data_IF_815349150556
#
_entry.id   IF_815349150556
#
_cell.length_a   1.000
_cell.length_b   1.000
_cell.length_c   1.000
_cell.angle_alpha   90.00
_cell.angle_beta   90.00
_cell.angle_gamma   90.00
#
_symmetry.space_group_name_H-M   'P 1'
#
loop_
_entity.id
_entity.type
_entity.pdbx_description
1 polymer ?
#
# COMPACT_ATOMS: atom_id res chain seq x y z
N UNK A 1 -32.03 -35.15 -32.78
CA UNK A 1 -31.81 -37.00 -32.16
C UNK A 1 -30.85 -37.65 -32.85
N UNK A 2 -29.72 -38.57 -32.51
CA UNK A 2 -29.60 -39.77 -31.83
C UNK A 2 -30.15 -39.53 -30.83
N UNK A 3 -29.97 -40.95 -30.04
CA UNK A 3 -30.22 -41.67 -28.79
C UNK A 3 -28.96 -41.87 -28.14
N UNK A 4 -29.19 -42.12 -26.51
CA UNK A 4 -28.57 -42.23 -25.72
C UNK A 4 -27.46 -43.56 -25.18
N UNK A 5 -26.56 -43.10 -24.73
CA UNK A 5 -25.37 -44.79 -24.29
C UNK A 5 -25.14 -44.20 -23.05
N UNK A 6 -24.66 -45.23 -22.22
CA UNK A 6 -24.59 -45.50 -20.51
C UNK A 6 -23.64 -44.81 -19.72
N UNK A 7 -24.11 -44.38 -18.23
CA UNK A 7 -22.80 -44.00 -17.08
C UNK A 7 -21.62 -44.97 -16.83
N UNK A 8 -20.59 -44.09 -16.47
CA UNK A 8 -19.30 -44.93 -16.37
C UNK A 8 -19.07 -44.80 -14.63
N UNK A 9 -18.84 -45.90 -14.08
CA UNK A 9 -18.95 -46.56 -13.11
C UNK A 9 -17.58 -46.03 -12.17
N UNK A 10 -17.74 -46.03 -10.62
CA UNK A 10 -16.53 -45.84 -9.75
C UNK A 10 -16.47 -47.26 -9.18
N UNK A 11 -14.91 -46.92 -9.06
CA UNK A 11 -14.44 -48.36 -8.11
C UNK A 11 -14.02 -47.91 -7.21
N UNK A 12 -14.15 -48.44 -5.58
CA UNK A 12 -13.70 -48.01 -4.66
C UNK A 12 -12.64 -49.16 -4.01
N UNK A 13 -11.94 -48.28 -2.97
CA UNK A 13 -10.77 -48.93 -2.15
C UNK A 13 -10.50 -50.05 -2.34
N UNK A 14 -9.31 -50.61 -1.97
CA UNK A 14 -8.78 -51.84 -0.90
C UNK A 14 -7.36 -51.21 0.07
N UNK A 15 -7.48 -51.47 1.21
CA UNK A 15 -6.94 -51.00 2.13
C UNK A 15 -5.79 -51.72 2.83
N UNK A 16 -4.28 -51.09 3.23
CA UNK A 16 -3.72 -51.14 4.15
C UNK A 16 -2.84 -52.51 4.15
N UNK A 17 -1.99 -52.42 4.85
CA UNK A 17 -1.12 -53.18 5.57
C UNK A 17 0.23 -52.38 6.13
N UNK A 18 0.43 -52.90 7.48
CA UNK A 18 0.89 -51.88 8.74
C UNK A 18 2.85 -52.72 9.11
N UNK A 19 3.31 -52.17 9.94
CA UNK A 19 4.51 -52.95 10.77
C UNK A 19 5.86 -52.90 10.43
N UNK A 20 6.61 -52.12 11.52
CA UNK A 20 8.25 -52.15 11.38
C UNK A 20 9.13 -53.40 11.75
N UNK A 21 10.43 -53.59 11.67
CA UNK A 21 11.67 -52.74 12.25
C UNK A 21 12.86 -53.22 11.82
N UNK A 22 14.48 -52.49 11.93
CA UNK A 22 15.02 -52.60 12.34
C UNK A 22 16.35 -53.43 11.91
N UNK A 23 17.79 -52.86 11.31
CA UNK A 23 19.01 -53.38 11.93
C UNK A 23 19.86 -51.99 11.63
N UNK A 24 21.33 -52.79 12.26
CA UNK A 24 22.49 -51.73 12.38
C UNK A 24 23.38 -52.45 11.70
N UNK A 25 24.69 -51.91 11.45
CA UNK A 25 25.25 -50.60 11.71
C UNK A 25 26.75 -50.94 11.11
N UNK A 26 27.84 -49.84 11.30
CA UNK A 26 28.49 -48.85 12.10
C UNK A 26 29.31 -47.50 11.11
N UNK A 27 30.00 -46.06 11.61
CA UNK A 27 30.83 -45.83 11.40
C UNK A 27 30.98 -44.17 10.80
N UNK A 28 31.33 -43.54 12.04
CA UNK A 28 32.10 -42.31 11.66
C UNK A 28 32.42 -41.12 10.97
N UNK A 29 32.28 -40.00 12.02
CA UNK A 29 32.92 -38.57 11.59
C UNK A 29 32.21 -37.36 10.47
N UNK A 30 32.15 -36.13 11.14
CA UNK A 30 32.32 -35.38 12.04
C UNK A 30 30.72 -34.61 12.28
N UNK A 31 30.86 -33.66 12.99
CA UNK A 31 29.94 -32.92 13.71
C UNK A 31 30.05 -31.64 12.48
N UNK A 32 29.79 -30.79 12.42
CA UNK A 32 29.43 -29.30 12.12
C UNK A 32 27.65 -29.20 12.53
N UNK A 33 27.58 -28.36 13.58
CA UNK A 33 26.55 -27.81 13.39
C UNK A 33 26.92 -26.17 13.21
N UNK A 34 25.78 -26.36 12.01
CA UNK A 34 25.75 -24.79 11.60
C UNK A 34 24.13 -24.32 11.87
N UNK A 35 24.12 -24.04 12.66
CA UNK A 35 22.72 -23.51 13.03
C UNK A 35 22.71 -22.28 12.55
N UNK A 36 21.38 -22.04 11.52
CA UNK A 36 20.98 -21.36 10.92
C UNK A 36 19.92 -19.69 12.03
N UNK A 37 21.25 -18.98 12.62
CA UNK A 37 20.59 -17.76 13.21
C UNK A 37 20.02 -16.57 12.71
N UNK A 38 19.02 -16.24 13.39
CA UNK A 38 18.00 -14.83 12.38
C UNK A 38 19.20 -13.44 12.57
N UNK A 39 19.71 -13.02 11.26
CA UNK A 39 20.65 -12.35 11.27
C UNK A 39 19.31 -10.49 12.07
N UNK A 40 19.37 -10.63 12.74
CA UNK A 40 18.96 -9.15 13.96
C UNK A 40 19.30 -9.27 15.35
N UNK A 41 20.76 -9.14 15.55
CA UNK A 41 21.82 -8.95 16.79
C UNK A 41 23.19 -8.48 16.89
N UNK A 42 23.17 -7.65 17.16
CA UNK A 42 24.32 -6.02 17.47
C UNK A 42 25.53 -6.24 17.03
N UNK A 43 25.90 -5.02 17.85
CA UNK A 43 27.44 -4.57 18.14
C UNK A 43 28.16 -4.25 16.51
N UNK A 44 28.90 -2.88 16.73
CA UNK A 44 29.10 -1.94 17.61
C UNK A 44 29.50 -0.48 17.43
N UNK A 45 30.35 0.24 18.47
CA UNK A 45 31.22 -0.20 19.56
C UNK A 45 30.91 1.09 20.46
N UNK A 46 31.11 0.08 21.84
CA UNK A 46 31.40 1.07 23.14
C UNK A 46 32.83 1.27 22.74
N UNK A 47 33.50 2.51 23.09
CA UNK A 47 34.77 3.03 23.39
C UNK A 47 35.02 3.76 24.84
N UNK A 48 35.52 2.16 25.18
CA UNK A 48 36.59 2.55 26.63
C UNK A 48 37.78 3.52 26.42
N UNK A 49 37.43 4.60 27.25
CA UNK A 49 38.61 5.65 26.83
C UNK A 49 38.75 6.29 28.78
N UNK A 50 39.17 5.88 29.44
CA UNK A 50 38.84 5.87 30.96
C UNK A 50 40.54 7.27 31.41
N UNK A 51 40.05 8.05 31.89
CA UNK A 51 40.68 9.13 32.51
C UNK A 51 41.23 10.10 31.89
N UNK A 52 40.65 11.55 32.17
CA UNK A 52 41.18 12.62 32.28
C UNK A 52 40.60 13.61 33.06
N UNK A 53 40.70 13.91 33.91
CA UNK A 53 39.90 14.98 34.97
C UNK A 53 40.42 15.89 35.59
N UNK A 54 40.38 17.01 35.05
CA UNK A 54 41.49 17.91 35.00
C UNK A 54 41.94 19.41 34.29
N UNK A 55 40.84 19.83 33.70
CA UNK A 55 40.63 20.79 33.23
C UNK A 55 39.84 21.50 32.28
N UNK A 56 38.44 21.64 33.07
CA UNK A 56 37.39 22.45 32.69
C UNK A 56 36.76 23.61 33.80
N UNK A 57 37.71 24.24 34.36
CA UNK A 57 37.34 25.03 35.39
C UNK A 57 37.50 26.53 35.28
N UNK A 58 37.71 27.12 34.25
CA UNK A 58 38.16 28.77 33.84
C UNK A 58 37.48 29.17 32.59
N UNK A 59 36.77 29.24 32.02
CA UNK A 59 35.70 29.84 31.67
C UNK A 59 34.27 30.22 31.92
N UNK A 60 34.05 31.39 32.57
CA UNK A 60 32.96 31.65 32.78
C UNK A 60 32.56 33.43 32.92
N UNK A 61 32.71 33.79 31.76
CA UNK A 61 32.22 35.13 31.33
C UNK A 61 32.48 35.07 30.20
N UNK A 62 30.79 35.12 29.62
CA UNK A 62 30.40 35.53 28.44
C UNK A 62 28.98 35.25 28.05
N UNK A 63 27.82 35.51 28.94
CA UNK A 63 26.57 35.33 29.04
C UNK A 63 26.12 36.14 27.57
N UNK A 64 26.29 35.78 26.69
CA UNK A 64 25.72 36.36 25.53
C UNK A 64 24.01 36.19 25.82
N UNK A 65 22.99 37.23 25.87
CA UNK A 65 21.76 37.43 26.00
C UNK A 65 21.01 36.34 25.58
N UNK A 66 20.03 35.41 26.00
CA UNK A 66 19.18 34.88 25.73
C UNK A 66 18.38 35.41 24.73
N UNK A 67 18.58 35.46 23.39
CA UNK A 67 17.49 35.76 21.71
C UNK A 67 15.89 35.90 22.25
N UNK A 68 16.05 36.84 22.77
CA UNK A 68 14.40 37.28 23.14
C UNK A 68 13.20 36.80 21.95
N UNK A 69 12.69 35.65 22.23
CA UNK A 69 11.77 34.62 21.13
C UNK A 69 10.74 35.27 20.78
N UNK A 70 10.26 35.94 19.88
CA UNK A 70 9.33 36.98 19.34
C UNK A 70 7.98 36.27 19.32
N UNK A 71 7.36 37.13 20.10
CA UNK A 71 6.06 36.50 19.85
C UNK A 71 5.76 35.63 18.79
N UNK A 72 5.30 36.33 17.42
CA UNK A 72 5.40 35.58 16.59
C UNK A 72 6.08 33.81 15.92
N UNK A 73 7.01 34.07 17.08
CA UNK A 73 8.35 32.74 16.94
C UNK A 73 7.51 32.24 18.12
N UNK A 74 6.61 32.38 19.02
CA UNK A 74 6.12 31.77 19.89
C UNK A 74 4.78 31.29 19.23
N UNK A 75 4.07 32.17 18.67
CA UNK A 75 2.55 31.64 17.65
C UNK A 75 3.23 30.48 16.85
N UNK A 76 3.98 31.08 16.14
CA UNK A 76 4.77 29.56 15.65
C UNK A 76 4.80 28.51 15.50
N UNK A 77 5.17 28.12 17.34
CA UNK A 77 5.98 27.32 17.48
C UNK A 77 4.87 26.24 18.00
N UNK A 78 3.67 27.01 18.89
CA UNK A 78 2.60 26.79 19.09
C UNK A 78 1.60 25.65 18.25
N UNK A 79 1.41 26.57 17.15
CA UNK A 79 0.72 25.56 15.57
C UNK A 79 1.66 25.11 14.98
N UNK A 80 2.85 24.59 15.20
CA UNK A 80 3.25 23.74 14.37
C UNK A 80 2.88 22.62 15.87
N UNK A 81 3.43 22.95 16.49
CA UNK A 81 2.79 21.59 17.77
C UNK A 81 1.99 21.16 17.73
N UNK A 82 0.60 21.95 17.45
CA UNK A 82 -0.95 21.48 17.33
C UNK A 82 -0.60 20.78 15.92
N UNK A 83 -0.08 21.10 14.88
CA UNK A 83 -0.14 20.70 13.85
C UNK A 83 0.61 19.39 13.53
N UNK A 84 1.72 18.99 14.23
CA UNK A 84 2.09 17.72 14.62
C UNK A 84 1.11 16.30 15.72
N UNK A 85 0.38 16.91 16.32
CA UNK A 85 -0.69 15.93 16.55
C UNK A 85 -1.43 15.41 16.14
N UNK A 86 -1.91 15.68 14.37
CA UNK A 86 -3.34 15.01 13.49
C UNK A 86 -2.34 15.03 12.43
N UNK A 87 -1.02 15.41 12.14
CA UNK A 87 -0.47 15.44 10.53
C UNK A 87 0.55 14.54 10.88
N UNK A 88 1.11 14.12 9.68
CA UNK A 88 2.03 13.10 9.15
C UNK A 88 1.89 11.60 10.04
N UNK A 89 2.60 11.05 10.89
CA UNK A 89 2.60 9.63 11.18
C UNK A 89 1.77 9.52 12.67
N UNK A 90 1.39 10.60 13.66
CA UNK A 90 0.81 10.90 14.96
C UNK A 90 1.33 10.08 15.58
N UNK A 91 2.74 10.20 15.65
CA UNK A 91 4.09 9.18 16.63
C UNK A 91 3.37 9.46 18.14
N UNK A 92 2.97 10.93 18.50
CA UNK A 92 2.50 11.09 19.76
C UNK A 92 0.94 10.11 20.36
N UNK A 93 0.48 10.25 19.34
CA UNK A 93 -1.34 9.20 19.32
C UNK A 93 -0.79 7.87 19.46
N UNK A 94 0.22 7.89 18.64
CA UNK A 94 0.38 6.24 18.64
C UNK A 94 1.04 5.93 19.75
N UNK A 95 2.03 6.54 20.69
CA UNK A 95 2.87 6.27 22.45
C UNK A 95 1.80 6.35 23.41
N UNK A 96 0.36 6.99 22.69
CA UNK A 96 -0.65 7.12 23.88
C UNK A 96 -1.69 5.83 23.58
N UNK A 97 -2.27 5.35 22.23
CA UNK A 97 -2.89 4.15 22.22
C UNK A 97 -2.01 2.86 22.56
N UNK A 98 -0.65 2.76 22.88
CA UNK A 98 0.07 1.92 23.60
C UNK A 98 -0.19 1.63 24.35
N UNK A 99 -1.12 2.35 25.50
CA UNK A 99 -1.22 2.28 26.82
C UNK A 99 -2.43 1.94 26.65
N UNK A 100 -3.25 1.73 25.98
CA UNK A 100 -4.77 1.89 25.84
C UNK A 100 -5.34 0.44 25.79
N UNK A 101 -6.67 -0.29 26.21
CA UNK A 101 -7.18 -1.29 25.82
C UNK A 101 -7.09 -1.84 24.50
N UNK A 102 -6.84 -3.04 24.68
CA UNK A 102 -6.43 -3.62 23.14
C UNK A 102 -7.47 -3.45 21.89
N UNK A 103 -9.00 -3.20 22.50
CA UNK A 103 -9.81 -2.74 21.49
C UNK A 103 -9.65 -1.55 20.65
N UNK A 104 -9.41 -1.04 21.46
CA UNK A 104 -8.80 0.81 21.25
C UNK A 104 -7.36 0.23 20.11
N UNK A 105 -6.34 -0.36 20.70
CA UNK A 105 -5.56 -0.73 19.60
C UNK A 105 -5.71 -1.03 18.32
N UNK A 106 -6.49 -2.11 18.19
CA UNK A 106 -6.78 -2.90 17.33
C UNK A 106 -8.16 -2.00 16.31
N UNK A 107 -8.54 -0.85 16.76
CA UNK A 107 -9.25 0.31 16.05
C UNK A 107 -8.26 1.64 15.45
N UNK A 108 -6.95 1.44 16.29
CA UNK A 108 -6.42 2.65 15.52
C UNK A 108 -5.49 1.82 14.25
N UNK A 109 -4.92 0.40 14.69
CA UNK A 109 -4.21 -0.62 13.70
C UNK A 109 -5.46 -0.57 12.57
N UNK A 110 -6.85 -0.82 12.49
CA UNK A 110 -7.42 -1.06 11.13
C UNK A 110 -7.69 0.47 10.55
N UNK A 111 -8.09 1.71 11.75
CA UNK A 111 -7.85 2.88 10.37
C UNK A 111 -6.50 3.44 10.34
N UNK A 112 -5.58 2.95 10.50
CA UNK A 112 -3.95 3.20 9.49
C UNK A 112 -3.55 2.14 8.20
N UNK A 113 -4.50 0.71 8.96
CA UNK A 113 -4.27 -0.17 7.71
C UNK A 113 -5.64 0.20 6.84
N UNK A 114 -6.55 0.91 6.82
CA UNK A 114 -7.43 1.70 6.04
C UNK A 114 -6.49 2.97 4.70
N UNK A 115 -5.61 3.56 5.80
CA UNK A 115 -4.83 4.81 5.55
C UNK A 115 -3.73 4.29 4.50
N UNK A 116 -3.08 3.12 5.03
CA UNK A 116 -2.01 2.84 4.50
C UNK A 116 -2.27 2.31 2.95
N UNK A 117 -3.38 2.24 2.02
CA UNK A 117 -3.34 1.97 0.62
C UNK A 117 -2.71 3.16 0.33
N UNK A 118 -2.62 4.18 0.56
CA UNK A 118 -1.68 5.39 -0.06
C UNK A 118 -1.20 5.86 0.44
N UNK A 119 -0.15 4.72 1.38
CA UNK A 119 0.89 4.96 1.73
C UNK A 119 1.15 5.99 2.84
N UNK A 120 -0.33 6.47 3.99
CA UNK A 120 -0.39 6.95 4.70
C UNK A 120 -0.54 6.34 6.04
N UNK A 121 0.15 6.42 7.14
CA UNK A 121 0.19 5.88 8.84
C UNK A 121 -0.72 6.99 9.38
N UNK A 122 -1.85 7.26 9.14
CA UNK A 122 -2.71 8.52 9.79
C UNK A 122 -4.04 7.71 10.50
N UNK A 123 -4.35 7.67 11.61
CA UNK A 123 -5.88 7.08 12.22
C UNK A 123 -6.90 7.93 11.98
N UNK A 124 -6.48 9.45 11.42
CA UNK A 124 -7.56 10.34 11.83
C UNK A 124 -7.95 9.94 10.20
N UNK A 125 -6.79 10.25 9.16
CA UNK A 125 -6.94 10.14 7.64
C UNK A 125 -7.93 8.89 7.56
N UNK A 126 -7.64 7.69 8.45
CA UNK A 126 -8.32 6.24 8.23
C UNK A 126 -9.80 6.28 7.63
N UNK A 127 -10.21 7.14 9.27
CA UNK A 127 -11.14 7.64 9.41
C UNK A 127 -11.87 8.46 8.65
N UNK A 128 -11.05 9.54 7.78
CA UNK A 128 -11.95 10.30 6.97
C UNK A 128 -11.99 9.61 5.59
N UNK A 129 -11.46 8.58 5.70
CA UNK A 129 -11.41 7.30 4.61
C UNK A 129 -12.87 6.29 4.53
N UNK A 130 -12.90 6.01 5.76
CA UNK A 130 -14.28 5.53 6.15
C UNK A 130 -15.07 6.26 5.84
N UNK A 131 -15.08 7.16 6.28
CA UNK A 131 -16.22 8.63 6.10
C UNK A 131 -16.73 8.60 4.25
N UNK A 132 -15.71 8.47 3.45
CA UNK A 132 -15.58 8.34 2.12
C UNK A 132 -16.45 7.22 1.49
N UNK A 133 -15.39 6.36 2.37
CA UNK A 133 -16.21 4.95 1.84
C UNK A 133 -17.58 4.70 2.35
N UNK A 134 -18.56 4.98 3.28
CA UNK A 134 -19.47 5.37 3.75
C UNK A 134 -20.31 6.29 3.15
N UNK A 135 -19.88 7.27 2.21
CA UNK A 135 -20.53 7.79 1.29
C UNK A 135 -20.72 7.75 -0.29
N UNK A 136 -19.41 6.47 -0.23
CA UNK A 136 -19.60 6.05 -1.25
C UNK A 136 -20.79 4.31 -2.02
N UNK A 137 -20.24 3.73 -0.39
CA UNK A 137 -21.74 2.33 -0.54
C UNK A 137 -21.56 2.01 0.87
N UNK A 138 -22.61 1.95 1.70
CA UNK A 138 -21.98 1.12 3.26
C UNK A 138 -22.03 0.17 3.49
N UNK A 139 -22.42 -0.67 2.03
CA UNK A 139 -21.91 -2.43 1.87
C UNK A 139 -20.38 -2.70 1.26
N UNK A 140 -20.18 -1.21 0.26
CA UNK A 140 -18.59 -1.25 -0.01
C UNK A 140 -17.54 -1.42 1.51
N UNK A 141 -17.97 -0.03 2.15
CA UNK A 141 -17.38 0.17 3.61
C UNK A 141 -17.44 -0.65 4.47
N UNK A 142 -18.34 -1.88 4.78
CA UNK A 142 -18.39 -2.79 5.62
C UNK A 142 -17.33 -3.97 4.99
N UNK A 143 -17.61 -4.37 4.09
CA UNK A 143 -16.77 -5.20 3.53
C UNK A 143 -14.92 -4.73 3.48
N UNK A 144 -14.89 -3.17 3.13
CA UNK A 144 -13.45 -3.22 3.67
C UNK A 144 -12.98 -3.12 5.09
N UNK A 145 -13.97 -2.42 5.80
CA UNK A 145 -13.92 -2.91 7.30
C UNK A 145 -13.67 -4.34 7.63
N UNK A 146 -14.18 -4.71 7.69
CA UNK A 146 -14.38 -6.36 7.51
C UNK A 146 -12.97 -7.23 6.82
N UNK A 147 -12.45 -6.89 5.58
CA UNK A 147 -11.84 -7.41 5.34
C UNK A 147 -10.60 -6.95 6.22
N UNK A 148 -9.74 -5.74 6.14
CA UNK A 148 -8.93 -4.85 7.16
C UNK A 148 -8.96 -5.84 8.73
N UNK A 149 -10.26 -6.24 9.14
CA UNK A 149 -9.86 -6.54 10.52
C UNK A 149 -9.64 -7.94 10.52
N UNK A 150 -10.06 -9.03 9.47
CA UNK A 150 -9.40 -10.33 9.20
C UNK A 150 -8.12 -10.24 8.72
N UNK A 151 -8.00 -9.40 8.15
CA UNK A 151 -5.82 -9.20 8.16
C UNK A 151 -5.15 -9.05 9.11
N UNK A 152 -5.84 -7.90 9.97
CA UNK A 152 -5.33 -7.89 10.77
C UNK A 152 -5.14 -8.65 12.21
N UNK A 153 -6.67 -9.20 12.27
CA UNK A 153 -6.00 -10.50 13.15
C UNK A 153 -5.27 -12.04 12.54
N UNK A 154 -5.55 -11.78 11.23
CA UNK A 154 -4.35 -12.76 11.21
C UNK A 154 -2.99 -12.58 11.35
N UNK A 155 -2.64 -11.57 10.93
CA UNK A 155 -1.15 -11.04 11.06
C UNK A 155 -0.96 -10.67 12.97
N UNK A 156 -1.91 -10.95 13.50
CA UNK A 156 -1.86 -11.26 15.10
C UNK A 156 -1.50 -12.47 15.44
N UNK A 157 -2.57 -13.47 14.97
CA UNK A 157 -1.96 -14.91 15.02
C UNK A 157 -1.45 -14.99 14.82
N UNK A 158 -0.78 -14.97 13.27
CA UNK A 158 0.65 -15.40 12.69
C UNK A 158 1.84 -14.48 13.33
N UNK A 159 1.71 -13.99 14.48
CA UNK A 159 2.52 -13.51 15.23
C UNK A 159 3.65 -12.31 14.68
N UNK A 160 2.93 -11.75 13.43
CA UNK A 160 4.19 -10.86 12.75
C UNK A 160 4.04 -9.81 13.52
N UNK A 161 5.19 -9.03 12.67
CA UNK A 161 5.64 -7.75 13.75
C UNK A 161 4.85 -6.35 14.16
N UNK A 162 4.87 -6.15 15.82
CA UNK A 162 4.15 -5.96 16.13
C UNK A 162 4.03 -3.97 16.09
N UNK A 163 5.27 -3.29 15.17
CA UNK A 163 5.17 -2.30 14.90
C UNK A 163 5.01 -2.20 13.39
N UNK A 164 4.92 -3.46 12.72
CA UNK A 164 4.26 -3.46 11.54
C UNK A 164 2.46 -3.03 11.03
N UNK A 165 2.50 -4.39 12.62
CA UNK A 165 0.32 -4.18 12.47
C UNK A 165 0.83 -3.12 13.06
N UNK A 166 1.30 -2.31 13.81
CA UNK A 166 0.75 -0.69 14.53
C UNK A 166 0.91 0.40 13.99
N UNK A 167 1.23 -0.17 12.35
CA UNK A 167 1.45 1.23 11.66
C UNK A 167 0.74 0.86 10.50
N UNK A 168 0.06 -0.16 10.62
CA UNK A 168 -1.70 -0.73 9.74
C UNK A 168 -1.01 -1.38 8.35
N UNK A 169 0.57 -1.92 8.34
CA UNK A 169 1.24 -2.67 7.18
C UNK A 169 0.35 -3.87 6.80
N UNK A 170 -0.32 -4.53 7.70
CA UNK A 170 -1.32 -5.90 7.65
C UNK A 170 -2.57 -5.60 7.54
N UNK A 171 -3.26 -3.93 7.47
CA UNK A 171 -4.74 -4.03 6.90
C UNK A 171 -4.54 -3.58 5.65
N UNK A 172 -3.90 -2.94 4.84
CA UNK A 172 -3.66 -2.26 3.50
C UNK A 172 -4.35 -3.38 2.36
N UNK A 173 -3.53 -4.25 2.65
CA UNK A 173 -3.91 -5.40 1.31
C UNK A 173 -5.09 -5.99 1.68
N UNK A 174 -5.72 -5.82 2.92
CA UNK A 174 -7.20 -6.51 3.31
C UNK A 174 -8.62 -5.75 3.20
N UNK A 175 -7.99 -4.47 3.27
CA UNK A 175 -9.05 -3.36 3.18
C UNK A 175 -9.37 -3.47 1.35
N UNK A 176 -8.64 -3.37 0.83
CA UNK A 176 -8.77 -3.72 -1.06
C UNK A 176 -9.09 -4.79 -1.11
N UNK A 177 -8.89 -6.36 -0.63
CA UNK A 177 -9.44 -7.69 -1.21
C UNK A 177 -11.00 -7.83 -0.51
N UNK A 178 -11.18 -6.96 0.54
CA UNK A 178 -12.43 -6.50 1.00
C UNK A 178 -13.33 -6.16 -0.13
N UNK A 179 -13.15 -4.97 -0.47
CA UNK A 179 -13.30 -3.51 -1.53
C UNK A 179 -13.86 -3.87 -2.63
N UNK A 180 -12.60 -4.47 -3.40
CA UNK A 180 -12.81 -5.40 -4.51
C UNK A 180 -13.99 -6.03 -4.73
N UNK A 181 -13.31 -7.82 -3.98
CA UNK A 181 -14.26 -8.43 -3.75
C UNK A 181 -16.14 -8.20 -4.02
N UNK A 182 -16.19 -6.97 -3.21
CA UNK A 182 -17.25 -6.02 -3.61
C UNK A 182 -17.73 -5.33 -4.75
N UNK A 183 -16.70 -4.65 -5.47
CA UNK A 183 -17.19 -4.18 -6.66
C UNK A 183 -17.06 -5.27 -7.49
N UNK A 184 -16.56 -6.37 -7.97
CA UNK A 184 -16.01 -7.39 -8.69
C UNK A 184 -17.50 -8.11 -8.46
N UNK A 185 -18.44 -8.18 -7.53
CA UNK A 185 -19.63 -9.49 -7.14
C UNK A 185 -20.38 -9.03 -8.04
N UNK A 186 -21.09 -9.90 -8.95
CA UNK A 186 -22.53 -9.28 -9.63
C UNK A 186 -23.21 -10.04 -8.74
N UNK A 187 -23.71 -10.54 -7.63
CA UNK A 187 -24.59 -10.98 -6.78
C UNK A 187 -25.15 -9.08 -6.18
N UNK A 188 -24.71 -8.71 -6.26
CA UNK A 188 -25.04 -7.13 -5.66
C UNK A 188 -24.70 -7.27 -4.14
N UNK A 189 -25.17 -5.61 -3.46
CA UNK A 189 -24.97 -5.02 -2.26
C UNK A 189 -25.82 -5.74 -1.55
N UNK A 190 -25.23 -6.13 -0.25
CA UNK A 190 -25.66 -6.93 0.85
C UNK A 190 -25.65 -8.55 0.71
N UNK A 191 -24.96 -9.09 -0.24
CA UNK A 191 -25.06 -10.47 -0.50
C UNK A 191 -24.04 -10.74 0.29
N UNK A 192 -24.98 -11.32 1.62
CA UNK A 192 -23.97 -11.20 2.98
C UNK A 192 -23.07 -12.81 3.21
N UNK A 193 -23.54 -13.84 1.83
CA UNK A 193 -22.19 -14.85 1.93
C UNK A 193 -20.89 -14.55 1.06
N UNK A 194 -21.14 -13.14 0.64
CA UNK A 194 -19.46 -12.92 -0.07
C UNK A 194 -18.55 -12.61 1.56
N UNK A 195 -19.05 -12.32 2.83
CA UNK A 195 -18.37 -11.76 3.21
C UNK A 195 -17.57 -13.06 3.80
N UNK A 196 -17.80 -14.39 3.48
CA UNK A 196 -17.11 -15.56 4.06
C UNK A 196 -15.62 -15.59 3.07
N UNK A 197 -16.02 -15.73 1.87
CA UNK A 197 -14.86 -15.39 0.85
C UNK A 197 -13.75 -14.12 1.33
N UNK A 198 -14.46 -13.67 1.29
CA UNK A 198 -13.53 -11.86 1.77
C UNK A 198 -13.09 -12.30 3.17
N UNK A 199 -13.33 -12.86 4.34
CA UNK A 199 -12.26 -13.53 5.46
C UNK A 199 -11.49 -13.85 5.15
N UNK A 200 -11.89 -15.31 4.27
CA UNK A 200 -10.72 -15.77 4.08
C UNK A 200 -9.65 -15.44 3.44
N UNK A 201 -9.87 -14.89 1.98
CA UNK A 201 -8.67 -14.61 1.26
C UNK A 201 -7.85 -13.42 2.11
N UNK A 202 -8.98 -12.28 3.09
CA UNK A 202 -8.11 -10.89 3.98
C UNK A 202 -7.03 -11.83 4.96
N UNK A 203 -7.54 -12.93 5.46
CA UNK A 203 -6.79 -13.79 6.34
C UNK A 203 -5.79 -14.25 5.67
N UNK A 204 -5.49 -14.76 3.97
CA UNK A 204 -4.30 -14.66 3.84
C UNK A 204 -3.32 -13.43 3.27
N UNK A 205 -4.04 -12.47 3.24
CA UNK A 205 -2.88 -11.03 2.53
C UNK A 205 -1.88 -10.79 3.91
N UNK A 206 -1.90 -11.01 5.31
CA UNK A 206 -0.63 -11.47 6.10
C UNK A 206 0.71 -12.10 5.22
N UNK A 207 0.00 -13.96 4.94
CA UNK A 207 0.72 -14.72 4.55
C UNK A 207 1.67 -13.99 3.26
N UNK A 208 1.02 -14.00 2.23
CA UNK A 208 1.34 -12.77 0.69
C UNK A 208 2.45 -12.18 1.03
N UNK A 209 2.33 -11.12 2.49
CA UNK A 209 2.52 -10.13 2.44
C UNK A 209 3.96 -10.52 3.06
N UNK A 210 4.05 -11.64 3.79
CA UNK A 210 5.42 -12.11 4.55
C UNK A 210 6.61 -12.76 3.38
N UNK A 211 5.32 -13.33 2.62
CA UNK A 211 6.33 -14.21 1.55
C UNK A 211 7.01 -13.82 0.60
N UNK A 212 6.48 -12.65 0.08
CA UNK A 212 7.10 -11.66 -0.68
C UNK A 212 7.81 -10.46 0.27
N UNK A 213 7.40 -10.07 0.68
CA UNK A 213 8.66 -9.46 2.37
C UNK A 213 10.21 -10.05 2.15
N UNK A 214 9.69 -11.53 1.99
CA UNK A 214 11.48 -12.34 2.22
C UNK A 214 12.18 -12.42 0.81
N UNK A 215 11.17 -11.88 -0.16
CA UNK A 215 12.10 -11.88 -1.72
C UNK A 215 12.50 -9.93 -1.77
N UNK A 216 11.58 -9.41 -1.58
CA UNK A 216 11.88 -8.03 -1.81
C UNK A 216 12.91 -7.15 -0.69
N UNK A 217 12.73 -7.76 0.21
CA UNK A 217 13.79 -7.33 1.19
C UNK A 217 15.14 -7.67 0.91
N UNK A 218 15.59 -8.32 0.23
CA UNK A 218 17.02 -8.37 -0.52
C UNK A 218 17.66 -7.04 -1.55
N UNK A 219 15.99 -6.94 -1.98
CA UNK A 219 16.48 -5.06 -2.71
C UNK A 219 16.10 -3.84 -1.93
N UNK A 220 15.80 -4.11 -0.76
CA UNK A 220 15.49 -2.95 -0.03
C UNK A 220 14.01 -2.39 -0.58
N UNK A 221 13.01 -3.43 -1.19
CA UNK A 221 11.62 -2.99 -2.02
C UNK A 221 10.87 -3.60 -1.21
N UNK A 222 9.40 -2.47 -1.06
CA UNK A 222 7.98 -2.85 -0.33
C UNK A 222 7.52 -3.45 -0.95
N UNK A 223 6.61 -4.73 -0.36
CA UNK A 223 5.30 -5.52 -1.14
C UNK A 223 4.74 -5.01 -2.21
N UNK A 224 4.23 -3.35 -1.71
CA UNK A 224 3.25 -2.58 -1.96
C UNK A 224 1.65 -3.45 -1.95
N UNK A 225 0.47 -3.16 -3.04
CA UNK A 225 -0.54 -4.18 -2.90
C UNK A 225 -0.54 -5.63 -3.71
N UNK A 226 0.72 -5.63 -3.59
CA UNK A 226 0.88 -7.26 -4.37
C UNK A 226 0.19 -8.23 -3.80
N UNK A 227 -0.06 -8.35 -2.64
CA UNK A 227 -0.82 -9.32 -1.88
C UNK A 227 -2.30 -9.26 -2.27
N UNK A 228 -2.76 -8.18 -2.35
CA UNK A 228 -4.15 -7.69 -2.51
C UNK A 228 -4.12 -8.25 -3.76
N UNK A 229 -3.77 -7.60 -5.25
CA UNK A 229 -3.76 -8.04 -6.44
C UNK A 229 -3.86 -9.41 -6.83
N UNK A 230 -2.46 -10.26 -6.26
CA UNK A 230 -2.59 -11.82 -6.24
C UNK A 230 -4.07 -12.30 -5.69
N UNK A 231 -4.46 -12.05 -4.40
CA UNK A 231 -6.02 -12.75 -3.43
C UNK A 231 -7.12 -12.30 -4.19
N UNK A 232 -7.34 -11.03 -4.86
CA UNK A 232 -8.45 -10.88 -5.80
C UNK A 232 -8.35 -11.54 -7.22
N UNK A 233 -6.97 -11.86 -7.75
CA UNK A 233 -7.00 -12.62 -9.32
C UNK A 233 -7.51 -13.84 -8.79
N UNK A 234 -6.66 -14.33 -7.49
CA UNK A 234 -7.11 -16.19 -7.11
C UNK A 234 -8.37 -16.59 -7.07
N UNK A 235 -9.26 -15.20 -6.28
CA UNK A 235 -11.09 -15.30 -6.25
C UNK A 235 -11.88 -15.03 -7.24
N UNK A 236 -11.33 -14.43 -8.43
CA UNK A 236 -11.90 -14.23 -9.79
C UNK A 236 -12.20 -15.14 -10.45
N UNK A 237 -10.68 -15.69 -10.71
CA UNK A 237 -10.64 -16.81 -11.34
C UNK A 237 -11.43 -18.34 -10.81
N UNK A 238 -11.06 -18.62 -9.73
CA UNK A 238 -11.35 -19.80 -8.72
C UNK A 238 -13.52 -19.73 -8.93
N UNK A 239 -13.85 -18.52 -9.08
CA UNK A 239 -15.06 -18.27 -9.05
C UNK A 239 -15.54 -17.90 -10.10
N UNK A 240 -15.24 -17.30 -10.66
CA UNK A 240 -15.28 -16.46 -12.75
C UNK A 240 -17.22 -16.42 -12.15
N UNK A 241 -17.89 -15.71 -13.45
CA UNK A 241 -18.55 -14.85 -14.03
C UNK A 241 -20.12 -16.04 -13.62
N UNK A 242 -19.94 -17.31 -14.17
CA UNK A 242 -21.16 -18.51 -14.37
C UNK A 242 -20.53 -19.15 -12.56
N UNK A 243 -19.91 -18.63 -11.59
CA UNK A 243 -20.08 -19.72 -10.19
C UNK A 243 -21.20 -19.23 -9.97
N UNK A 244 -22.28 -20.03 -9.42
CA UNK A 244 -23.62 -20.46 -8.78
C UNK A 244 -23.62 -19.54 -7.37
N UNK A 245 -22.33 -19.63 -6.76
CA UNK A 245 -22.36 -18.87 -5.63
C UNK A 245 -21.91 -17.52 -5.12
N UNK A 246 -20.54 -17.27 -5.84
CA UNK A 246 -19.80 -15.89 -5.93
C UNK A 246 -19.70 -15.66 -7.60
N UNK A 247 -20.65 -15.19 -8.20
CA UNK A 247 -20.82 -14.80 -9.51
C UNK A 247 -19.76 -13.86 -9.98
N UNK A 248 -18.90 -13.33 -10.31
CA UNK A 248 -18.09 -12.18 -10.52
C UNK A 248 -18.81 -11.33 -12.07
N UNK A 249 -18.36 -10.18 -11.59
CA UNK A 249 -18.72 -9.34 -13.13
C UNK A 249 -17.45 -9.67 -13.92
N UNK A 250 -18.32 -9.54 -15.39
CA UNK A 250 -17.73 -10.51 -16.64
C UNK A 250 -16.95 -9.21 -17.06
N UNK A 251 -15.36 -9.14 -17.12
CA UNK A 251 -14.59 -8.61 -18.02
C UNK A 251 -14.38 -8.93 -19.48
N UNK A 252 -14.52 -8.36 -20.38
CA UNK A 252 -14.03 -9.35 -21.92
C UNK A 252 -13.00 -8.26 -22.59
N UNK A 253 -12.40 -8.87 -23.44
CA UNK A 253 -11.16 -8.03 -24.49
C UNK A 253 -12.08 -7.54 -25.28
N UNK A 254 -11.69 -6.16 -25.19
CA UNK A 254 -11.94 -5.20 -26.80
C UNK A 254 -11.63 -5.78 -27.78
N UNK A 255 -12.62 -6.37 -28.38
CA UNK A 255 -12.80 -6.52 -30.22
C UNK A 255 -13.39 -6.29 -31.02
N UNK A 256 -13.64 -4.58 -30.43
CA UNK A 256 -13.81 -3.53 -31.50
C UNK A 256 -13.14 -2.38 -31.13
N UNK A 257 -13.21 -1.04 -32.36
CA UNK A 257 -12.44 0.58 -32.21
C UNK A 257 -13.87 0.50 -31.22
N UNK A 258 -13.09 1.84 -30.24
CA UNK A 258 -14.14 2.31 -30.11
C UNK A 258 -14.78 4.12 -30.96
N UNK A 259 -15.55 3.79 -31.14
CA UNK A 259 -16.86 5.32 -31.75
C UNK A 259 -15.93 6.39 -30.57
N UNK A 260 -15.17 7.24 -31.35
CA UNK A 260 -14.71 8.34 -30.18
C UNK A 260 -14.94 9.69 -31.28
N UNK A 261 -16.30 10.44 -30.36
CA UNK A 261 -16.31 11.64 -31.91
C UNK A 261 -15.59 12.66 -30.78
N UNK A 262 -14.43 13.46 -30.65
CA UNK A 262 -13.83 14.72 -30.33
C UNK A 262 -14.49 15.78 -29.76
N UNK A 263 -15.53 16.41 -30.43
CA UNK A 263 -16.14 17.00 -29.94
C UNK A 263 -17.37 16.66 -28.56
N UNK A 264 -16.98 15.73 -28.50
CA UNK A 264 -18.68 15.19 -27.29
C UNK A 264 -17.71 14.66 -26.09
N UNK A 265 -16.36 15.64 -26.06
CA UNK A 265 -15.90 15.44 -24.71
C UNK A 265 -15.93 16.68 -23.74
N UNK A 266 -16.79 16.37 -22.47
CA UNK A 266 -17.27 16.87 -21.45
C UNK A 266 -15.93 17.26 -20.77
N UNK A 267 -15.43 18.47 -20.40
CA UNK A 267 -14.23 19.47 -20.23
C UNK A 267 -14.45 19.25 -18.51
N UNK A 268 -15.98 19.41 -18.05
CA UNK A 268 -16.23 19.12 -16.79
C UNK A 268 -16.04 17.59 -15.86
N UNK A 269 -16.80 16.63 -17.06
CA UNK A 269 -16.02 15.48 -16.33
C UNK A 269 -14.63 15.16 -16.35
N UNK A 270 -13.81 15.23 -17.36
CA UNK A 270 -12.29 15.77 -17.12
C UNK A 270 -11.81 16.21 -15.47
N UNK A 271 -12.15 17.14 -15.69
CA UNK A 271 -12.12 17.82 -14.01
C UNK A 271 -12.52 17.23 -12.93
N UNK A 272 -13.82 16.45 -13.11
CA UNK A 272 -14.11 15.56 -12.00
C UNK A 272 -12.70 14.20 -12.11
N UNK A 273 -12.46 13.61 -13.30
CA UNK A 273 -12.02 12.57 -13.65
C UNK A 273 -10.94 12.70 -12.43
N UNK A 274 -10.44 13.75 -11.88
CA UNK A 274 -8.68 13.97 -11.13
C UNK A 274 -9.49 13.33 -9.91
N UNK A 275 -10.18 13.82 -9.05
CA UNK A 275 -10.65 13.54 -7.72
C UNK A 275 -11.08 11.94 -7.68
N UNK A 276 -11.87 11.34 -8.95
CA UNK A 276 -12.67 10.39 -9.09
C UNK A 276 -11.38 9.06 -9.56
N UNK A 277 -10.47 9.50 -9.77
CA UNK A 277 -9.25 8.79 -10.24
C UNK A 277 -8.35 8.39 -8.71
N UNK A 278 -8.58 9.49 -7.61
CA UNK A 278 -8.00 9.37 -6.45
C UNK A 278 -9.36 8.55 -5.77
N UNK A 279 -10.66 8.47 -6.18
CA UNK A 279 -11.54 7.83 -5.56
C UNK A 279 -11.06 5.99 -5.72
N UNK A 280 -11.08 5.87 -6.94
CA UNK A 280 -11.01 4.77 -7.82
C UNK A 280 -9.84 3.75 -7.28
N UNK A 281 -8.57 4.08 -6.44
CA UNK A 281 -8.03 3.64 -5.75
C UNK A 281 -8.42 2.65 -4.59
N UNK A 282 -9.63 3.02 -3.86
CA UNK A 282 -10.87 1.91 -3.27
C UNK A 282 -11.50 1.63 -4.17
N UNK A 283 -11.71 1.47 -5.40
CA UNK A 283 -12.98 0.97 -6.32
C UNK A 283 -14.05 2.21 -5.85
N UNK A 284 -13.64 3.58 -6.23
CA UNK A 284 -14.92 4.22 -5.37
C UNK A 284 -15.03 5.22 -6.52
N UNK A 285 -16.39 5.49 -7.41
CA UNK A 285 -16.41 6.09 -8.70
C UNK A 285 -17.00 8.04 -8.68
N UNK A 286 -17.52 7.89 -6.75
CA UNK A 286 -18.23 9.17 -6.47
C UNK A 286 -16.86 10.18 -6.74
N UNK A 287 -17.10 11.47 -7.10
CA UNK A 287 -16.58 12.02 -7.41
C UNK A 287 -16.03 12.95 -5.74
N UNK A 288 -17.06 12.62 -4.96
CA UNK A 288 -17.09 13.48 -3.47
C UNK A 288 -16.17 12.46 -2.15
N UNK A 289 -16.18 11.76 -2.93
CA UNK A 289 -15.52 10.29 -2.22
C UNK A 289 -14.09 10.58 -2.31
N UNK A 290 -14.02 10.70 -3.73
CA UNK A 290 -12.04 10.94 -3.88
C UNK A 290 -11.96 12.07 -3.54
N UNK A 291 -12.95 13.05 -3.19
CA UNK A 291 -12.54 14.21 -2.46
C UNK A 291 -12.09 14.42 -1.17
N UNK A 292 -12.91 13.60 -0.37
CA UNK A 292 -12.72 13.37 0.83
C UNK A 292 -11.67 12.53 0.93
N UNK A 293 -10.89 11.75 0.31
CA UNK A 293 -9.76 11.03 -0.10
C UNK A 293 -8.69 12.03 0.14
N UNK A 294 -8.66 12.41 -0.92
CA UNK A 294 -7.83 14.35 -0.87
C UNK A 294 -7.59 14.92 0.31
N UNK A 295 -8.32 14.99 1.11
CA UNK A 295 -8.92 15.56 2.43
C UNK A 295 -7.75 14.77 3.70
N UNK A 296 -8.26 13.25 3.44
CA UNK A 296 -7.59 12.71 4.19
C UNK A 296 -5.69 12.36 4.23
N UNK A 297 -5.32 12.57 2.78
CA UNK A 297 -3.75 12.51 2.38
C UNK A 297 -3.69 14.45 2.74
N UNK A 298 -4.18 14.87 2.49
CA UNK A 298 -4.02 16.78 2.88
C UNK A 298 -3.65 16.78 4.70
N UNK A 299 -4.28 16.15 5.11
CA UNK A 299 -4.33 15.96 6.56
C UNK A 299 -2.67 15.41 7.25
N UNK A 300 -2.96 14.44 6.38
CA UNK A 300 -1.03 13.81 6.90
C UNK A 300 0.08 14.40 6.05
N UNK A 301 -0.10 14.47 5.19
CA UNK A 301 0.74 15.24 3.82
C UNK A 301 0.22 16.05 2.86
N UNK A 302 0.94 17.15 3.09
CA UNK A 302 0.41 17.98 1.89
C UNK A 302 0.91 17.52 0.31
N UNK A 303 1.76 17.44 0.32
CA UNK A 303 2.86 16.78 -0.87
C UNK A 303 2.57 15.57 -1.15
N UNK A 304 1.79 13.99 -0.62
CA UNK A 304 1.20 13.28 -0.81
C UNK A 304 -0.26 13.49 -1.72
N UNK A 305 -0.36 14.41 -0.91
CA UNK A 305 -2.06 14.88 -1.68
C UNK A 305 -2.01 15.70 -2.78
N UNK A 306 -0.55 16.50 -3.37
CA UNK A 306 -0.34 16.65 -4.54
C UNK A 306 0.19 16.08 -5.35
N UNK A 307 0.93 14.85 -5.14
CA UNK A 307 1.56 13.91 -5.94
C UNK A 307 0.19 12.83 -6.07
N UNK A 308 -0.65 12.78 -5.54
CA UNK A 308 -2.12 12.35 -5.54
C UNK A 308 -2.97 12.90 -6.83
N UNK A 309 -2.84 14.09 -6.79
CA UNK A 309 -3.53 14.81 -7.63
C UNK A 309 -3.16 14.81 -8.99
N UNK A 310 -1.40 14.63 -9.15
CA UNK A 310 -0.52 15.16 -10.21
C UNK A 310 -0.84 13.64 -11.02
N UNK A 311 -0.70 12.48 -10.02
CA UNK A 311 -0.99 11.43 -10.53
C UNK A 311 -1.94 10.87 -11.36
N UNK A 312 -3.52 11.39 -10.77
CA UNK A 312 -4.50 11.35 -11.51
C UNK A 312 -4.82 11.76 -12.69
N UNK A 313 -4.21 13.28 -12.49
CA UNK A 313 -4.31 13.73 -13.53
C UNK A 313 -3.23 13.84 -15.02
N UNK A 314 -2.54 13.11 -14.55
CA UNK A 314 -1.25 12.67 -15.70
C UNK A 314 -2.27 11.18 -16.08
N UNK A 315 -2.64 10.25 -15.29
CA UNK A 315 -3.19 9.15 -15.83
C UNK A 315 -4.65 9.45 -16.84
N UNK A 316 -4.89 10.68 -16.47
CA UNK A 316 -6.56 10.97 -17.31
C UNK A 316 -5.60 11.51 -18.66
N UNK A 317 -4.60 12.45 -18.73
CA UNK A 317 -4.29 13.09 -19.56
C UNK A 317 -3.38 11.76 -21.01
N UNK A 318 -2.55 10.85 -20.30
CA UNK A 318 -2.10 9.65 -20.69
C UNK A 318 -3.94 8.85 -21.44
N UNK A 319 -4.65 8.76 -20.91
CA UNK A 319 -6.03 7.71 -21.81
C UNK A 319 -6.42 8.62 -22.70
N UNK A 320 -6.33 10.00 -22.30
CA UNK A 320 -6.49 11.10 -23.47
C UNK A 320 -5.31 10.58 -24.88
N UNK A 321 -4.58 10.87 -24.83
CA UNK A 321 -3.07 10.50 -25.23
C UNK A 321 -3.26 9.49 -25.90
N UNK A 322 -4.08 8.54 -26.00
CA UNK A 322 -3.91 6.90 -26.20
C UNK A 322 -5.60 6.64 -26.47
N UNK A 323 -6.54 7.89 -27.01
CA UNK A 323 -7.55 7.70 -27.54
C UNK A 323 -8.39 6.55 -26.70
N UNK A 324 -8.42 6.96 -25.24
CA UNK A 324 -9.18 5.65 -24.15
C UNK A 324 -11.01 6.22 -24.65
N UNK A 325 -11.58 5.26 -24.84
CA UNK A 325 -13.06 5.91 -24.48
C UNK A 325 -13.29 6.73 -23.10
N UNK A 326 -13.98 7.93 -23.69
CA UNK A 326 -14.47 9.01 -22.66
C UNK A 326 -14.69 8.55 -21.20
N UNK A 327 -16.01 7.64 -21.13
CA UNK A 327 -16.50 7.23 -19.77
C UNK A 327 -15.07 6.28 -19.33
N UNK A 328 -14.36 5.46 -19.57
CA UNK A 328 -13.52 4.90 -19.08
C UNK A 328 -12.32 6.34 -18.30
N UNK A 329 -12.35 7.17 -19.16
CA UNK A 329 -11.51 8.31 -18.03
C UNK A 329 -12.13 9.09 -17.48
N UNK A 330 -13.07 9.60 -17.85
CA UNK A 330 -14.35 10.18 -16.46
C UNK A 330 -14.65 9.49 -15.10
N UNK A 331 -14.59 7.61 -15.32
CA UNK A 331 -15.09 7.10 -14.31
C UNK A 331 -13.46 6.74 -13.59
N UNK A 332 -12.43 7.61 -13.65
CA UNK A 332 -10.67 7.55 -12.68
C UNK A 332 -10.23 6.21 -13.52
N UNK A 333 -10.59 5.16 -14.57
CA UNK A 333 -9.53 3.69 -14.43
C UNK A 333 -8.55 4.29 -14.80
N UNK A 334 -8.16 5.05 -15.59
CA UNK A 334 -6.81 6.03 -16.03
C UNK A 334 -5.74 6.38 -14.95
N UNK A 335 -6.23 7.13 -13.55
CA UNK A 335 -6.01 7.93 -12.58
C UNK A 335 -5.50 7.18 -11.54
N UNK A 336 -6.01 6.15 -11.39
CA UNK A 336 -5.84 5.12 -9.99
C UNK A 336 -4.31 4.85 -9.66
N UNK A 337 -4.30 3.83 -10.68
CA UNK A 337 -2.54 3.41 -10.96
C UNK A 337 -1.47 4.17 -10.95
N UNK A 338 -1.71 5.53 -11.46
CA UNK A 338 -0.86 6.92 -11.56
C UNK A 338 -0.52 7.27 -10.21
N UNK A 339 -2.18 7.83 -9.88
CA UNK A 339 -1.97 8.22 -7.95
C UNK A 339 -0.71 7.38 -7.25
N UNK A 340 -0.66 6.23 -7.05
CA UNK A 340 0.04 5.63 -5.98
C UNK A 340 0.95 5.36 -6.36
N UNK A 341 1.85 5.24 -8.07
CA UNK A 341 2.76 5.28 -8.64
C UNK A 341 3.87 6.75 -8.20
N UNK A 342 3.10 8.21 -8.74
CA UNK A 342 3.15 9.21 -8.26
C UNK A 342 3.42 9.64 -6.79
N UNK A 343 2.79 8.82 -6.03
CA UNK A 343 2.44 9.08 -4.68
C UNK A 343 4.31 8.36 -4.26
N UNK A 344 3.84 6.84 -4.66
CA UNK A 344 5.79 5.93 -4.02
C UNK A 344 6.69 6.27 -4.22
N UNK A 345 7.05 7.56 -5.82
CA UNK A 345 8.55 7.84 -6.33
C UNK A 345 8.44 9.31 -6.11
N UNK A 346 7.09 10.12 -5.39
CA UNK A 346 7.10 11.27 -5.66
C UNK A 346 7.19 12.10 -3.66
N UNK A 347 8.56 11.86 -2.91
CA UNK A 347 8.44 11.39 -1.62
C UNK A 347 8.53 10.95 -0.89
N UNK A 348 7.77 9.60 -0.72
CA UNK A 348 7.69 8.63 -0.48
C UNK A 348 8.83 7.45 -0.06
N UNK A 349 9.15 7.20 -1.13
CA UNK A 349 10.38 6.06 -1.33
C UNK A 349 11.60 6.95 -2.04
N UNK A 350 11.72 7.76 -2.36
CA UNK A 350 12.48 8.75 -2.53
C UNK A 350 12.53 10.04 -2.00
N UNK A 351 13.62 10.63 -1.62
CA UNK A 351 13.38 12.24 -0.91
C UNK A 351 13.25 13.19 -1.97
N UNK A 352 12.11 13.97 -2.18
CA UNK A 352 11.60 14.92 -2.60
C UNK A 352 12.65 16.26 -3.25
N UNK A 353 13.29 15.72 -4.51
CA UNK A 353 13.90 16.68 -5.26
C UNK A 353 13.18 17.07 -6.59
N UNK A 354 13.30 18.39 -7.12
CA UNK A 354 12.91 18.27 -8.47
C UNK A 354 13.77 17.44 -9.37
N UNK A 355 14.70 17.17 -9.64
CA UNK A 355 14.50 15.36 -10.41
C UNK A 355 13.80 14.03 -10.16
N UNK A 356 13.51 14.37 -8.46
CA UNK A 356 12.27 12.77 -8.22
C UNK A 356 11.00 13.26 -8.56
N UNK A 357 10.99 14.80 -8.05
CA UNK A 357 9.26 14.78 -9.07
C UNK A 357 9.16 14.80 -10.46
N UNK A 358 9.85 15.16 -11.31
CA UNK A 358 10.09 14.39 -12.36
C UNK A 358 10.05 13.01 -12.86
N UNK A 359 11.08 12.28 -11.89
CA UNK A 359 10.66 10.99 -12.09
C UNK A 359 9.72 10.49 -11.66
N UNK A 360 8.83 11.05 -10.63
CA UNK A 360 7.07 10.34 -10.19
C UNK A 360 6.53 10.85 -11.32
N UNK A 361 6.67 12.30 -11.99
CA UNK A 361 5.62 12.19 -13.44
C UNK A 361 5.81 11.42 -13.84
N UNK A 362 7.02 10.97 -14.85
CA UNK A 362 7.44 9.85 -15.80
C UNK A 362 6.98 8.83 -15.30
N UNK A 363 6.75 8.43 -14.19
CA UNK A 363 6.45 6.84 -13.35
C UNK A 363 4.99 6.81 -13.71
N UNK A 364 4.16 8.03 -13.28
CA UNK A 364 3.42 7.92 -13.98
C UNK A 364 2.92 7.82 -15.31
N UNK A 365 3.19 8.66 -16.43
CA UNK A 365 3.19 8.30 -17.28
C UNK A 365 3.08 6.51 -17.72
N UNK A 366 4.27 6.22 -17.50
CA UNK A 366 4.69 4.73 -17.26
C UNK A 366 3.51 3.62 -17.00
N UNK A 367 3.22 4.25 -15.82
CA UNK A 367 2.26 3.39 -15.45
C UNK A 367 0.73 3.71 -16.03
N UNK A 368 -0.15 4.40 -16.62
CA UNK A 368 -0.94 5.07 -17.30
C UNK A 368 -0.63 3.94 -18.49
N UNK A 369 0.36 4.05 -19.68
CA UNK A 369 0.97 2.93 -20.44
C UNK A 369 0.45 1.49 -19.93
N UNK A 370 1.01 1.06 -18.82
CA UNK A 370 1.46 -0.36 -18.37
C UNK A 370 -0.06 -0.49 -17.99
N UNK A 371 -0.90 0.43 -17.29
CA UNK A 371 -2.34 -0.22 -17.12
C UNK A 371 -2.79 -0.13 -18.16
N UNK A 372 -3.31 0.43 -19.12
CA UNK A 372 -3.74 0.06 -20.71
C UNK A 372 -3.35 -1.96 -21.19
N UNK A 373 -2.10 -1.97 -20.97
CA UNK A 373 -1.33 -3.03 -21.19
C UNK A 373 -2.18 -4.08 -20.42
N UNK A 374 -1.76 -3.89 -19.77
CA UNK A 374 -2.04 -5.06 -18.09
C UNK A 374 -3.60 -5.33 -18.59
N UNK A 375 -4.87 -4.16 -18.69
CA UNK A 375 -5.76 -4.10 -18.52
C UNK A 375 -6.45 -5.06 -19.97
N UNK A 376 -5.55 -5.14 -21.33
CA UNK A 376 -5.43 -5.81 -22.37
C UNK A 376 -5.85 -7.12 -22.02
N UNK A 377 -4.69 -6.99 -21.65
CA UNK A 377 -3.86 -8.67 -21.03
C UNK A 377 -4.91 -9.65 -20.14
N UNK A 378 -5.25 -9.03 -18.89
CA UNK A 378 -6.07 -9.57 -18.09
C UNK A 378 -7.47 -10.07 -18.51
N UNK A 379 -8.38 -9.16 -19.28
CA UNK A 379 -9.15 -9.04 -19.89
C UNK A 379 -9.69 -10.39 -20.54
N UNK A 380 -8.38 -11.41 -21.09
CA UNK A 380 -8.89 -12.44 -21.92
C UNK A 380 -8.93 -13.31 -20.65
N UNK A 381 -8.33 -13.27 -19.50
CA UNK A 381 -8.72 -14.49 -18.61
C UNK A 381 -10.21 -13.60 -17.09
N UNK A 382 -10.78 -12.64 -18.26
CA UNK A 382 -12.08 -12.34 -17.36
C UNK A 382 -11.53 -11.75 -15.87
N UNK A 383 -10.30 -11.16 -16.20
CA UNK A 383 -9.67 -10.14 -14.93
C UNK A 383 -9.79 -8.32 -15.35
N UNK A 384 -10.12 -7.90 -13.75
CA UNK A 384 -9.61 -6.66 -13.90
C UNK A 384 -7.64 -6.41 -13.93
N UNK A 385 -7.49 -5.35 -14.19
CA UNK A 385 -5.64 -5.74 -13.54
C UNK A 385 -5.73 -5.21 -12.46
N UNK A 386 -6.81 -4.57 -11.98
CA UNK A 386 -6.57 -4.11 -10.58
C UNK A 386 -5.38 -3.32 -10.40
N UNK A 387 -4.47 -3.34 -8.90
CA UNK A 387 -3.07 -2.43 -9.08
C UNK A 387 -1.74 -2.87 -9.52
N UNK A 388 -2.18 -4.16 -10.43
CA UNK A 388 -0.81 -4.52 -10.37
C UNK A 388 0.08 -3.61 -11.42
N UNK A 389 -0.58 -2.37 -12.45
CA UNK A 389 0.50 -1.49 -13.01
C UNK A 389 0.93 -0.67 -11.93
N UNK A 390 0.70 0.27 -11.05
CA UNK A 390 1.20 0.84 -10.12
C UNK A 390 2.40 -0.67 -9.29
N UNK A 391 2.40 -1.10 -8.93
CA UNK A 391 2.81 -2.31 -8.05
C UNK A 391 4.58 -2.52 -8.82
N UNK A 392 4.13 -3.12 -10.35
CA UNK A 392 5.20 -3.26 -11.45
C UNK A 392 6.03 -1.96 -11.53
N UNK A 393 5.16 -0.84 -12.12
CA UNK A 393 5.69 0.82 -12.47
C UNK A 393 6.25 0.77 -11.36
N UNK A 394 6.41 0.87 -10.01
CA UNK A 394 6.81 0.93 -8.83
C UNK A 394 8.03 1.01 -8.25
N UNK A 395 7.93 -0.47 -8.43
CA UNK A 395 8.75 -1.48 -8.01
C UNK A 395 9.97 -1.30 -9.41
N UNK A 396 9.86 -1.26 -10.85
CA UNK A 396 11.04 -1.06 -11.74
C UNK A 396 11.46 0.26 -11.95
N UNK A 397 10.87 1.41 -10.86
CA UNK A 397 11.35 3.04 -10.74
C UNK A 397 12.41 2.51 -9.66
N UNK A 398 11.82 1.72 -8.81
CA UNK A 398 12.37 1.63 -7.42
C UNK A 398 13.67 1.07 -7.50
N UNK A 399 13.79 0.49 -8.56
CA UNK A 399 15.17 -0.65 -8.91
C UNK A 399 16.50 -0.01 -10.31
N UNK A 400 15.65 1.25 -10.35
CA UNK A 400 16.62 2.05 -11.10
C UNK A 400 17.68 2.60 -10.32
N UNK A 401 18.72 2.22 -11.05
CA UNK A 401 20.76 2.86 -10.42
C UNK A 401 20.87 4.06 -11.04
N UNK A 402 21.32 4.70 -10.38
CA UNK A 402 22.13 6.28 -11.05
C UNK A 402 23.20 6.69 -10.28
N UNK A 403 24.08 7.66 -11.02
CA UNK A 403 25.52 8.17 -10.44
C UNK A 403 24.20 9.75 -9.91
N UNK A 404 24.08 10.12 -9.90
CA UNK A 404 23.66 11.17 -9.73
C UNK A 404 23.29 11.53 -8.31
N UNK A 405 23.60 12.39 -7.59
CA UNK A 405 23.47 12.28 -5.82
C UNK A 405 22.23 13.53 -5.44
N UNK A 406 21.53 13.68 -6.93
CA UNK A 406 20.35 13.96 -6.76
C UNK A 406 18.88 13.01 -6.25
N UNK A 407 18.80 12.37 -7.04
CA UNK A 407 17.83 10.87 -6.69
C UNK A 407 18.27 10.26 -5.77
N UNK A 408 17.52 10.21 -4.75
CA UNK A 408 18.28 9.67 -3.28
C UNK A 408 17.02 8.34 -2.85
N UNK A 409 16.92 7.46 -3.25
CA UNK A 409 15.98 6.02 -2.70
C UNK A 409 16.69 6.18 -1.10
N UNK A 410 15.29 5.91 -0.44
CA UNK A 410 14.91 6.29 1.09
C UNK A 410 15.83 4.67 0.95
N UNK A 411 15.74 4.35 2.54
CA UNK A 411 16.37 2.92 3.26
C UNK A 411 14.53 2.89 3.59
N UNK A 412 14.17 1.65 3.46
CA UNK A 412 12.85 1.45 3.66
C UNK A 412 12.73 1.34 5.98
N UNK A 413 13.45 0.88 6.33
CA UNK A 413 14.03 1.39 7.84
C UNK A 413 13.54 2.65 8.14
N UNK A 414 13.83 3.65 7.11
CA UNK A 414 13.66 5.40 7.29
C UNK A 414 12.86 6.07 6.65
N UNK A 415 11.96 4.77 5.84
CA UNK A 415 10.56 5.84 4.99
C UNK A 415 9.42 6.33 6.38
N UNK A 416 8.69 7.41 6.01
CA UNK A 416 7.66 7.60 6.84
C UNK A 416 7.02 8.81 5.82
N UNK A 417 6.41 10.12 6.19
CA UNK A 417 6.12 11.05 5.01
C UNK A 417 6.69 12.05 4.39
N UNK A 418 6.48 12.23 3.14
CA UNK A 418 7.52 12.73 2.27
C UNK A 418 8.35 14.25 3.05
N UNK A 419 8.14 15.31 3.92
CA UNK A 419 7.78 16.01 4.26
C UNK A 419 9.18 15.93 5.74
N UNK A 420 8.94 14.71 6.56
CA UNK A 420 10.17 14.04 7.03
C UNK A 420 11.19 13.36 6.61
N UNK A 421 10.84 12.54 5.19
CA UNK A 421 12.02 11.99 4.41
C UNK A 421 12.88 12.75 3.99
N UNK A 422 12.10 14.32 3.33
CA UNK A 422 12.89 15.21 3.03
C UNK A 422 13.79 15.99 4.16
N UNK A 423 13.45 16.14 5.10
CA UNK A 423 14.21 16.50 6.29
C UNK A 423 15.17 15.66 7.09
N UNK A 424 14.58 14.58 6.78
CA UNK A 424 15.92 13.40 6.98
C UNK A 424 17.03 13.42 5.53
N UNK A 425 17.02 13.25 4.26
CA UNK A 425 18.21 13.77 3.10
C UNK A 425 18.33 15.06 3.32
N UNK A 426 18.60 15.99 4.07
CA UNK A 426 18.80 17.13 3.92
C UNK A 426 20.01 17.27 5.05
N UNK A 427 19.35 16.42 5.97
CA UNK A 427 20.52 16.36 7.55
C UNK A 427 21.38 15.55 7.02
N UNK A 428 21.45 14.41 6.39
CA UNK A 428 22.50 13.48 5.34
C UNK A 428 22.91 14.13 4.71
N UNK A 429 22.26 15.00 3.31
CA UNK A 429 23.18 15.70 2.91
C UNK A 429 24.07 16.76 3.58
N UNK A 430 24.14 17.57 4.73
CA UNK A 430 24.74 18.30 5.48
C UNK A 430 25.58 17.31 6.07
N UNK A 431 25.79 16.53 6.53
CA UNK A 431 26.77 15.73 7.48
C UNK A 431 28.24 14.81 6.18
N UNK A 432 27.51 14.49 4.91
CA UNK A 432 28.02 13.60 3.92
C UNK A 432 29.21 15.12 3.19
N UNK A 433 28.42 16.55 2.82
CA UNK A 433 29.32 17.45 2.07
C UNK A 433 29.87 18.48 3.31
N UNK A 434 29.72 18.78 4.39
CA UNK A 434 30.43 19.26 5.49
C UNK A 434 31.37 18.75 6.25
N UNK A 435 32.08 17.35 5.38
CA UNK A 435 33.59 16.41 5.30
C UNK A 435 34.43 17.02 4.20
#
# INVERSE_FOLDING_TARGET
MPGPHPPLQVPKNISGLYIASTQEHPSTFPSKKQEQQPLMANLDPEVSGGKDQKSAQREKTDAGEPAVCTCQQKAKAQFLLLLSYFSGDMEVFAQWIKKQFFLLQLLDWVLRGASQVMFVNNPLSGLVIFAGLILQSRWLALNGFVGTLASTISAIILQQSRDAIAAGLYGYNGILVGLLMAVFSNAGDWYWWLLLPNIFMSMMCPIVSSALASINSRWDLPVFTLPFNILVCVHMVATGHYNNYFPQVLFQPRTQLANITWTDVDVAKLFRAVPVGVGQVYGCDNPWTGGIFMIALFISSPITCAHATIGSAVGMVSGLALAAPFEAIYFGLWGYNCVLACIAIGGMFYALTWQVHLLAVTCAFFCAYLGSAITNVMSTFGLPACTWPFCLSALTFLLITTETKTIFKLTLANVAYPERNLRFFWKWKKIKFNK
#
